data_IF_100802558009
#
_entry.id   IF_100802558009
#
_cell.length_a   1.000
_cell.length_b   1.000
_cell.length_c   1.000
_cell.angle_alpha   90.00
_cell.angle_beta   90.00
_cell.angle_gamma   90.00
#
_symmetry.space_group_name_H-M   'P 1'
#
loop_
_entity.id
_entity.type
_entity.pdbx_description
1 polymer ?
#
# COMPACT_ATOMS: atom_id res chain seq x y z
N UNK A 1 -6.10 -7.54 26.59
CA UNK A 1 -7.34 -6.47 26.41
C UNK A 1 -7.43 -6.31 24.99
N UNK A 2 -8.52 -6.62 23.99
CA UNK A 2 -8.23 -6.51 22.51
C UNK A 2 -7.57 -4.76 21.81
N UNK A 3 -6.86 -4.69 20.84
CA UNK A 3 -6.06 -3.63 20.77
C UNK A 3 -6.19 -3.91 19.35
N UNK A 4 -7.08 -2.68 18.31
CA UNK A 4 -7.07 -3.04 16.90
C UNK A 4 -6.40 -2.37 16.06
N UNK A 5 -5.39 -2.51 15.23
CA UNK A 5 -4.77 -1.57 14.13
C UNK A 5 -5.20 -1.53 12.87
N UNK A 6 -5.17 -0.62 12.04
CA UNK A 6 -5.33 -0.23 10.57
C UNK A 6 -4.53 -0.11 10.03
N UNK A 7 -3.86 -1.04 9.03
CA UNK A 7 -2.96 -1.13 8.08
C UNK A 7 -3.96 -0.46 6.88
N UNK A 8 -3.14 0.79 6.56
CA UNK A 8 -3.34 0.92 4.78
C UNK A 8 -2.47 1.09 4.12
N UNK A 9 -2.11 0.37 2.85
CA UNK A 9 -1.41 0.27 1.88
C UNK A 9 -1.89 1.29 0.70
N UNK A 10 -1.60 1.92 0.45
CA UNK A 10 -2.08 2.79 -0.54
C UNK A 10 -2.38 2.25 -2.17
N UNK A 11 -1.52 1.37 -2.39
CA UNK A 11 -1.79 0.56 -3.41
C UNK A 11 -2.69 -0.22 -3.59
N UNK A 12 -3.81 -0.20 -2.67
CA UNK A 12 -4.73 -1.12 -2.69
C UNK A 12 -6.14 0.02 -3.30
N UNK A 13 -5.69 1.03 -3.21
CA UNK A 13 -6.90 2.34 -4.05
C UNK A 13 -6.46 2.07 -5.55
N UNK A 14 -5.72 1.38 -6.17
CA UNK A 14 -5.01 1.41 -7.35
C UNK A 14 -5.92 0.92 -8.38
N UNK A 15 -6.97 1.60 -9.03
CA UNK A 15 -7.57 1.01 -10.24
C UNK A 15 -7.04 0.66 -11.36
N UNK A 16 -6.64 -0.92 -11.17
CA UNK A 16 -5.69 -1.07 -12.59
C UNK A 16 -5.97 -2.57 -12.38
N UNK A 17 -5.34 -2.99 -13.98
CA UNK A 17 -5.84 -4.44 -14.93
C UNK A 17 -4.67 -5.22 -14.32
N UNK A 18 -4.94 -6.34 -14.01
CA UNK A 18 -3.82 -7.59 -13.86
C UNK A 18 -2.81 -7.26 -15.17
N UNK A 19 -2.50 -6.87 -16.27
CA UNK A 19 -1.66 -6.40 -17.41
C UNK A 19 -0.62 -5.15 -16.69
N UNK A 20 -1.59 -4.40 -16.43
CA UNK A 20 -0.80 -3.06 -15.50
C UNK A 20 -0.14 -3.07 -14.46
N UNK A 21 -0.52 -3.89 -13.73
CA UNK A 21 0.23 -4.30 -12.33
C UNK A 21 1.34 -5.50 -12.51
N UNK A 22 1.39 -6.31 -13.55
CA UNK A 22 2.49 -7.51 -13.49
C UNK A 22 3.50 -6.27 -14.77
N UNK A 23 3.47 -5.39 -15.20
CA UNK A 23 4.04 -4.06 -15.73
C UNK A 23 5.27 -3.33 -15.07
N UNK A 24 4.48 -3.16 -13.56
CA UNK A 24 4.99 -2.59 -12.58
C UNK A 24 6.79 -2.86 -12.40
N UNK A 25 7.60 -1.72 -12.37
CA UNK A 25 8.60 -1.67 -11.80
C UNK A 25 9.49 -2.86 -10.65
N UNK A 26 10.14 -3.54 -10.49
CA UNK A 26 10.47 -4.74 -9.75
C UNK A 26 10.40 -4.36 -8.32
N UNK A 27 9.33 -4.82 -7.41
CA UNK A 27 8.97 -4.25 -6.48
C UNK A 27 9.99 -4.62 -5.16
N UNK A 28 11.23 -4.41 -4.58
CA UNK A 28 12.34 -4.43 -3.51
C UNK A 28 11.63 -2.75 -2.91
N UNK A 29 11.64 -2.60 -1.94
CA UNK A 29 11.73 -1.48 -1.16
C UNK A 29 12.49 -0.48 -1.45
N UNK A 30 12.29 0.66 -1.95
CA UNK A 30 13.17 1.67 -2.06
C UNK A 30 13.39 2.93 -1.80
N UNK A 31 14.14 3.91 -1.45
CA UNK A 31 14.58 5.43 -1.10
C UNK A 31 13.68 6.18 -1.79
N UNK A 32 12.54 7.15 -1.74
CA UNK A 32 11.56 7.78 -2.83
C UNK A 32 12.16 8.40 -3.82
N UNK A 33 13.37 9.04 -3.53
CA UNK A 33 14.73 9.36 -4.76
C UNK A 33 14.74 8.47 -6.05
N UNK A 34 15.03 7.15 -5.01
CA UNK A 34 15.43 5.51 -6.67
C UNK A 34 14.49 5.39 -6.67
N UNK A 35 13.33 5.46 -6.41
CA UNK A 35 11.70 5.13 -6.62
C UNK A 35 11.12 5.79 -7.59
N UNK A 36 11.29 7.18 -7.18
CA UNK A 36 10.76 8.15 -8.62
C UNK A 36 11.98 8.15 -9.86
N UNK A 37 12.88 7.55 -9.68
CA UNK A 37 13.78 7.49 -11.23
C UNK A 37 13.75 6.55 -11.50
N UNK A 38 12.93 5.01 -10.40
CA UNK A 38 12.88 4.00 -11.48
C UNK A 38 11.34 3.82 -12.20
N UNK A 39 10.37 4.66 -11.48
CA UNK A 39 9.23 5.10 -12.24
C UNK A 39 9.39 5.88 -13.44
N UNK A 40 10.14 6.97 -13.42
CA UNK A 40 10.30 7.72 -14.93
C UNK A 40 10.78 7.21 -15.73
N UNK A 41 11.83 6.34 -15.71
CA UNK A 41 12.77 5.55 -16.32
C UNK A 41 11.44 4.55 -16.79
N UNK A 42 10.72 4.06 -16.02
CA UNK A 42 9.69 2.69 -16.58
C UNK A 42 8.59 3.53 -17.50
N UNK A 43 8.16 4.89 -17.15
CA UNK A 43 7.38 5.76 -18.04
C UNK A 43 7.32 6.32 -19.30
N UNK A 44 9.00 5.59 -19.64
CA UNK A 44 9.50 6.56 -21.34
C UNK A 44 9.19 5.42 -21.92
N UNK A 45 8.59 3.57 -21.67
CA UNK A 45 8.20 2.48 -22.29
C UNK A 45 7.27 2.43 -22.83
N UNK A 46 7.22 2.25 -24.47
CA UNK A 46 6.30 2.70 -25.16
C UNK A 46 4.71 1.95 -24.65
N UNK A 47 5.27 0.44 -24.39
CA UNK A 47 4.08 -0.68 -23.79
C UNK A 47 3.87 0.01 -22.46
N UNK A 48 4.73 -0.49 -21.46
CA UNK A 48 4.71 -0.62 -19.82
C UNK A 48 4.23 0.96 -19.59
N UNK A 49 4.79 1.77 -20.15
CA UNK A 49 4.50 2.97 -19.38
C UNK A 49 3.04 3.76 -19.74
N UNK A 50 2.61 3.19 -21.41
CA UNK A 50 1.25 3.35 -21.62
C UNK A 50 0.20 2.68 -20.22
N UNK A 51 0.45 1.50 -20.43
CA UNK A 51 -0.41 0.75 -19.13
C UNK A 51 -0.37 0.94 -18.14
N UNK A 52 0.63 0.99 -17.42
CA UNK A 52 1.13 1.77 -15.77
C UNK A 52 0.58 3.46 -15.83
N UNK A 53 0.83 3.98 -17.16
CA UNK A 53 0.22 5.57 -16.92
C UNK A 53 -2.00 5.76 -17.29
N UNK A 54 -1.99 4.79 -17.44
CA UNK A 54 -3.71 4.34 -17.61
C UNK A 54 -4.15 3.85 -16.21
N UNK A 55 -3.38 3.63 -14.95
CA UNK A 55 -3.89 3.11 -13.50
C UNK A 55 -4.35 4.55 -13.03
N UNK A 56 -5.75 4.02 -12.42
CA UNK A 56 -6.57 4.80 -11.54
C UNK A 56 -6.67 4.81 -10.70
N UNK A 57 -7.74 5.37 -9.67
CA UNK A 57 -8.21 5.43 -8.19
C UNK A 57 -9.70 4.87 -8.05
N UNK A 58 -9.47 3.45 -7.42
CA UNK A 58 -10.63 3.18 -6.75
C UNK A 58 -11.18 4.52 -5.83
N UNK A 59 -12.01 5.03 -6.10
CA UNK A 59 -12.64 6.91 -6.13
C UNK A 59 -13.50 6.37 -4.76
N UNK A 60 -14.54 5.28 -4.98
CA UNK A 60 -15.17 4.84 -4.19
C UNK A 60 -14.90 4.27 -2.52
N UNK A 61 -13.76 3.59 -2.72
CA UNK A 61 -13.26 3.03 -1.65
C UNK A 61 -12.25 3.92 -1.02
N UNK A 62 -11.69 4.84 -1.87
CA UNK A 62 -11.01 5.93 -1.21
C UNK A 62 -11.74 6.71 -0.76
N UNK A 63 -12.97 7.16 -1.01
CA UNK A 63 -14.31 7.36 -0.40
C UNK A 63 -14.53 6.85 0.46
N UNK A 64 -14.03 5.73 0.94
CA UNK A 64 -15.02 4.47 2.03
C UNK A 64 -13.83 5.01 3.24
N UNK A 65 -12.72 4.64 3.05
CA UNK A 65 -11.46 4.66 3.95
C UNK A 65 -11.66 6.50 4.53
N UNK A 66 -11.76 7.63 4.12
CA UNK A 66 -11.89 8.63 4.86
C UNK A 66 -13.18 9.00 5.34
N UNK A 67 -13.94 8.60 5.30
CA UNK A 67 -14.94 8.36 6.16
C UNK A 67 -14.97 7.19 7.34
N UNK A 68 -13.72 5.82 7.43
CA UNK A 68 -13.96 5.46 8.36
C UNK A 68 -12.82 6.27 9.04
N UNK A 69 -11.74 6.82 8.87
CA UNK A 69 -10.82 7.53 9.33
C UNK A 69 -11.65 8.54 10.72
N UNK A 70 -12.21 9.54 9.33
CA UNK A 70 -13.17 10.47 10.47
C UNK A 70 -13.89 10.16 11.84
N UNK A 71 -14.71 8.97 11.39
CA UNK A 71 -14.93 8.09 12.70
C UNK A 71 -14.03 7.79 13.60
N UNK A 72 -12.80 8.12 13.84
CA UNK A 72 -12.11 7.21 14.60
C UNK A 72 -11.64 8.32 15.64
N UNK A 73 -11.46 8.25 17.04
CA UNK A 73 -11.02 9.12 17.67
C UNK A 73 -9.99 10.27 17.04
N UNK A 74 -10.09 11.58 17.71
CA UNK A 74 -8.60 12.44 17.28
C UNK A 74 -7.27 11.85 17.85
N UNK A 75 -7.52 11.07 18.85
CA UNK A 75 -6.65 11.03 19.65
C UNK A 75 -5.69 9.75 19.70
N UNK A 76 -6.51 8.66 18.76
CA UNK A 76 -5.62 7.48 18.16
C UNK A 76 -4.67 8.01 17.12
N UNK A 77 -3.23 7.64 17.61
CA UNK A 77 -1.63 7.67 17.25
C UNK A 77 -2.05 7.39 15.55
N UNK A 78 -1.47 7.86 15.17
CA UNK A 78 -1.04 7.78 13.38
C UNK A 78 0.40 7.93 13.03
N UNK A 79 0.75 6.96 12.43
CA UNK A 79 1.69 6.99 11.51
C UNK A 79 1.34 6.96 9.41
N UNK A 80 2.90 8.04 9.22
CA UNK A 80 2.52 7.70 8.10
C UNK A 80 3.69 7.53 7.23
N UNK A 81 4.24 6.41 6.29
CA UNK A 81 5.83 5.96 5.92
C UNK A 81 5.70 5.85 4.37
N UNK A 82 6.58 5.63 3.77
CA UNK A 82 6.86 5.09 2.88
C UNK A 82 6.64 3.50 2.70
N UNK A 83 7.60 2.99 3.63
CA UNK A 83 7.65 1.54 3.04
C UNK A 83 6.20 0.85 4.37
N UNK A 84 6.22 -0.28 3.60
CA UNK A 84 5.30 -0.96 5.10
C UNK A 84 6.08 -1.28 5.98
N UNK A 85 6.97 -1.90 5.84
CA UNK A 85 7.83 -2.72 6.78
C UNK A 85 8.03 -1.78 8.39
N UNK A 86 7.63 -0.02 8.34
CA UNK A 86 7.30 0.19 9.66
C UNK A 86 6.32 0.14 10.40
N UNK A 87 5.41 -0.43 9.99
CA UNK A 87 3.50 -1.06 10.59
C UNK A 87 4.28 -1.93 12.29
N UNK A 88 5.49 -2.42 11.27
CA UNK A 88 6.29 -3.60 12.31
C UNK A 88 6.53 -2.90 13.41
N UNK A 89 6.74 -1.73 13.74
CA UNK A 89 7.56 -0.98 14.65
C UNK A 89 6.34 -0.59 15.71
N UNK A 90 5.41 0.38 14.27
CA UNK A 90 4.12 1.21 14.83
C UNK A 90 3.33 -0.05 15.85
N UNK A 91 2.92 -1.17 15.76
CA UNK A 91 2.30 -2.51 16.12
C UNK A 91 2.88 -2.53 17.37
N UNK A 92 3.96 -2.52 17.34
CA UNK A 92 4.89 -2.75 18.80
C UNK A 92 4.85 -1.31 19.70
N UNK A 93 5.17 -0.27 19.55
CA UNK A 93 4.87 0.87 19.89
C UNK A 93 3.23 1.40 20.45
N UNK A 94 2.35 0.84 19.68
CA UNK A 94 0.69 0.71 20.16
C UNK A 94 -0.09 -0.44 20.94
N UNK A 95 0.87 -1.56 20.98
CA UNK A 95 0.07 -3.24 21.68
C UNK A 95 1.67 -3.98 21.81
N UNK A 96 0.88 -3.81 23.45
CA UNK A 96 1.72 -4.54 24.22
C UNK A 96 1.87 -6.08 23.86
N UNK A 97 2.60 -7.20 24.15
CA UNK A 97 2.67 -8.23 23.54
C UNK A 97 1.22 -9.44 24.56
N UNK A 98 1.11 -8.93 25.47
CA UNK A 98 0.44 -9.50 26.56
C UNK A 98 -1.20 -8.63 25.82
N UNK A 99 -1.47 -8.42 25.07
CA UNK A 99 -2.27 -7.76 24.23
C UNK A 99 -3.07 -8.63 23.29
N UNK A 100 -4.08 -9.16 22.92
CA UNK A 100 -4.79 -9.50 21.89
C UNK A 100 -4.87 -8.47 21.05
N UNK A 101 -4.06 -9.01 19.58
CA UNK A 101 -4.06 -7.85 17.99
C UNK A 101 -5.30 -8.34 17.17
N UNK A 102 -5.38 -7.15 16.61
CA UNK A 102 -6.62 -7.39 15.65
C UNK A 102 -6.02 -6.32 14.41
N UNK A 103 -5.81 -7.04 13.28
CA UNK A 103 -5.01 -6.64 12.75
C UNK A 103 -5.65 -6.13 11.52
N UNK A 104 -6.37 -5.40 10.96
CA UNK A 104 -7.03 -5.10 9.05
C UNK A 104 -6.02 -4.61 8.85
N UNK A 105 -5.78 -5.06 7.29
CA UNK A 105 -4.51 -4.96 6.71
C UNK A 105 -5.59 -4.42 4.80
N UNK A 106 -5.38 -2.92 4.90
CA UNK A 106 -6.28 -2.76 3.79
C UNK A 106 -5.12 -2.25 2.42
N UNK A 107 -4.82 -3.51 1.69
CA UNK A 107 -4.05 -3.51 0.92
C UNK A 107 -3.94 -4.03 -0.59
N UNK A 108 -3.31 -4.12 -1.63
CA UNK A 108 -3.10 -5.29 -2.89
C UNK A 108 -2.08 -6.16 -2.54
N UNK A 109 -1.16 -6.12 -2.08
CA UNK A 109 -0.47 -7.34 -1.10
C UNK A 109 -0.84 -8.05 -0.27
N UNK A 110 -0.74 -9.01 0.08
CA UNK A 110 -0.97 -9.73 1.42
C UNK A 110 0.11 -9.71 2.57
N UNK A 111 1.61 -9.59 2.54
CA UNK A 111 1.93 -9.28 3.20
C UNK A 111 3.12 -9.98 4.12
N UNK A 112 2.07 -11.20 4.16
CA UNK A 112 1.98 -12.65 5.17
C UNK A 112 3.67 -13.26 4.98
N UNK A 113 3.89 -13.60 3.88
CA UNK A 113 5.06 -14.50 3.75
C UNK A 113 5.48 -13.70 1.98
N UNK A 114 7.09 -14.07 2.29
CA UNK A 114 7.91 -14.20 0.92
C UNK A 114 8.74 -15.14 0.87
N UNK A 115 10.25 -15.10 -0.11
CA UNK A 115 10.74 -15.78 0.24
C UNK A 115 12.08 -15.14 0.43
N UNK A 116 11.72 -14.11 1.70
CA UNK A 116 12.85 -13.54 2.34
C UNK A 116 12.64 -14.06 3.96
N UNK A 117 13.55 -14.50 4.74
CA UNK A 117 13.46 -15.05 6.19
C UNK A 117 13.83 -13.29 6.80
N UNK A 118 14.03 -12.48 6.29
CA UNK A 118 14.43 -11.19 7.05
C UNK A 118 13.13 -10.10 7.07
N UNK A 119 12.81 -9.24 8.28
CA UNK A 119 11.93 -8.55 8.09
C UNK A 119 11.67 -7.43 6.83
N UNK A 120 10.87 -7.48 5.86
CA UNK A 120 10.20 -6.82 5.33
C UNK A 120 9.54 -6.38 4.56
N UNK A 121 8.64 -5.50 4.12
CA UNK A 121 7.38 -4.91 3.85
C UNK A 121 6.44 -6.50 3.31
N UNK A 122 6.98 -7.44 2.56
CA UNK A 122 6.20 -8.73 1.78
C UNK A 122 6.32 -9.77 3.04
N UNK A 123 7.33 -9.69 3.93
CA UNK A 123 6.50 -10.73 5.19
C UNK A 123 5.97 -10.09 6.82
N UNK A 124 6.04 -8.59 6.94
CA UNK A 124 5.80 -8.63 8.36
C UNK A 124 4.89 -8.91 9.02
N UNK A 125 4.11 -9.05 8.41
CA UNK A 125 2.69 -9.75 9.18
C UNK A 125 2.64 -11.15 9.73
N UNK A 126 3.95 -11.92 9.05
CA UNK A 126 4.40 -13.34 9.47
C UNK A 126 5.29 -13.30 10.81
N UNK A 127 5.67 -11.96 11.40
CA UNK A 127 6.58 -11.56 12.47
C UNK A 127 5.84 -11.27 13.08
N UNK A 128 4.57 -10.95 13.18
CA UNK A 128 3.48 -10.36 13.96
C UNK A 128 2.94 -11.76 14.51
N UNK A 129 2.73 -12.47 13.69
CA UNK A 129 1.83 -13.28 13.57
C UNK A 129 2.70 -15.10 14.94
N UNK A 130 4.21 -14.49 14.73
CA UNK A 130 5.20 -15.33 15.84
C UNK A 130 5.35 -14.56 17.17
N UNK A 131 4.18 -13.40 17.13
CA UNK A 131 4.69 -12.58 18.28
C UNK A 131 3.14 -12.38 19.25
N UNK A 132 2.35 -12.50 18.60
CA UNK A 132 1.06 -11.80 19.46
C UNK A 132 -0.36 -12.80 19.22
N UNK A 133 -1.09 -13.40 20.11
CA UNK A 133 -2.59 -13.62 19.64
C UNK A 133 -3.41 -12.52 18.52
N UNK A 134 -3.26 -13.37 17.61
CA UNK A 134 -3.46 -12.24 16.79
C UNK A 134 -4.74 -12.62 15.27
N UNK A 135 -6.18 -12.00 15.91
CA UNK A 135 -6.69 -11.96 14.47
C UNK A 135 -6.52 -11.00 13.01
N UNK A 136 -6.47 -11.80 12.24
CA UNK A 136 -6.02 -10.73 10.61
C UNK A 136 -6.93 -10.12 10.15
N UNK A 137 -7.44 -9.40 9.13
CA UNK A 137 -8.63 -9.04 7.57
C UNK A 137 -7.66 -8.49 7.55
N UNK A 138 -7.58 -9.59 6.07
CA UNK A 138 -6.88 -8.75 4.97
C UNK A 138 -7.93 -7.85 3.68
N UNK A 139 -8.24 -6.83 3.78
CA UNK A 139 -9.08 -6.12 2.54
C UNK A 139 -8.01 -6.08 1.31
N UNK A 140 -8.36 -7.11 0.19
CA UNK A 140 -7.81 -7.19 -0.62
C UNK A 140 -8.34 -6.28 -1.83
N UNK A 141 -7.51 -5.68 -2.45
CA UNK A 141 -7.69 -4.82 -3.95
C UNK A 141 -8.23 -6.05 -4.92
N UNK A 142 -9.32 -5.31 -5.79
CA UNK A 142 -9.92 -6.42 -6.73
C UNK A 142 -8.81 -7.10 -7.73
N UNK A 143 -7.97 -6.55 -8.08
CA UNK A 143 -7.09 -6.71 -8.85
C UNK A 143 -6.10 -8.33 -8.41
N UNK A 144 -5.56 -8.19 -6.91
CA UNK A 144 -5.51 -9.29 -5.91
C UNK A 144 -5.99 -10.37 -6.05
N UNK A 145 -7.54 -10.27 -5.91
CA UNK A 145 -8.07 -11.57 -5.50
C UNK A 145 -7.89 -12.70 -7.13
N UNK A 146 -7.87 -11.51 -8.46
CA UNK A 146 -7.66 -12.17 -9.89
C UNK A 146 -6.16 -12.83 -9.94
N UNK A 147 -4.90 -11.99 -9.31
CA UNK A 147 -3.83 -12.47 -9.18
C UNK A 147 -3.38 -13.39 -8.17
N UNK A 148 -3.71 -13.83 -6.99
CA UNK A 148 -3.49 -14.74 -6.27
C UNK A 148 -4.50 -15.61 -6.53
N UNK A 149 -5.29 -15.79 -7.23
CA UNK A 149 -6.67 -16.50 -7.18
C UNK A 149 -7.14 -17.17 -6.57
N UNK A 150 -7.50 -15.94 -5.59
CA UNK A 150 -8.45 -16.39 -4.47
C UNK A 150 -9.95 -16.21 -5.06
N UNK A 151 -10.06 -15.69 -6.52
CA UNK A 151 -11.78 -16.08 -6.84
C UNK A 151 -11.52 -17.55 -7.06
N UNK A 152 -10.91 -17.99 -6.95
CA UNK A 152 -10.99 -19.66 -7.74
C UNK A 152 -10.81 -20.26 -6.41
N UNK A 153 -11.38 -21.66 -6.23
CA UNK A 153 -11.97 -22.74 -5.84
C UNK A 153 -10.70 -23.94 -5.48
N UNK A 154 -9.12 -22.73 -4.74
CA UNK A 154 -8.49 -24.03 -4.91
C UNK A 154 -7.88 -24.15 -3.68
N UNK A 155 -7.58 -25.83 -2.83
CA UNK A 155 -6.96 -26.07 -1.91
C UNK A 155 -6.52 -25.20 -1.41
N UNK A 156 -4.59 -24.75 -1.67
CA UNK A 156 -4.12 -23.48 -1.42
C UNK A 156 -4.67 -22.43 -0.75
N UNK A 157 -5.67 -21.78 -1.46
CA UNK A 157 -5.99 -20.98 -1.01
C UNK A 157 -7.07 -20.89 0.02
N UNK A 158 -7.15 -21.85 0.79
CA UNK A 158 -8.02 -22.00 1.71
C UNK A 158 -8.07 -21.31 3.01
N UNK A 159 -6.43 -20.94 3.52
CA UNK A 159 -6.28 -20.48 4.73
C UNK A 159 -5.84 -18.92 4.49
N UNK A 160 -6.06 -18.13 3.36
CA UNK A 160 -6.54 -16.61 3.19
C UNK A 160 -8.20 -16.35 3.29
N UNK A 161 -8.92 -17.53 2.43
CA UNK A 161 -10.16 -17.35 2.44
C UNK A 161 -11.19 -16.92 3.98
N UNK A 162 -10.17 -17.22 5.35
CA UNK A 162 -11.10 -16.59 6.30
C UNK A 162 -10.52 -15.42 7.10
N UNK A 163 -9.35 -15.08 6.32
CA UNK A 163 -9.13 -13.61 6.23
C UNK A 163 -9.60 -12.37 5.32
N UNK A 164 -9.60 -13.12 4.00
CA UNK A 164 -9.95 -12.03 2.95
C UNK A 164 -11.40 -11.52 3.02
N UNK A 165 -11.09 -10.06 2.51
CA UNK A 165 -12.45 -9.14 2.42
C UNK A 165 -12.57 -8.60 0.88
N UNK A 166 -13.15 -8.25 0.36
CA UNK A 166 -13.26 -7.92 -1.20
C UNK A 166 -13.56 -6.18 -1.08
N UNK A 167 -13.52 -5.46 0.16
CA UNK A 167 -13.93 -4.02 -0.27
C UNK A 167 -13.94 -3.55 1.61
N UNK A 168 -13.84 -2.09 1.41
CA UNK A 168 -13.82 -1.81 3.04
C UNK A 168 -15.69 -1.36 3.34
N UNK A 169 -16.54 -1.91 2.83
CA UNK A 169 -18.01 -1.92 3.26
C UNK A 169 -18.18 -2.48 4.14
N UNK A 170 -17.59 -3.42 4.82
CA UNK A 170 -17.90 -4.14 5.93
C UNK A 170 -17.04 -3.77 7.23
N UNK A 171 -15.71 -3.32 6.72
CA UNK A 171 -15.12 -2.26 8.06
C UNK A 171 -15.98 -1.02 8.55
N UNK A 172 -16.44 -0.11 7.24
CA UNK A 172 -17.30 0.61 7.48
C UNK A 172 -18.57 0.43 8.52
N UNK A 173 -19.01 -0.55 7.71
CA UNK A 173 -20.29 -1.06 8.81
C UNK A 173 -20.55 -1.84 9.89
N UNK A 174 -19.05 -2.19 10.34
CA UNK A 174 -18.70 -2.87 11.54
C UNK A 174 -18.25 -1.26 12.25
N UNK A 175 -18.05 -0.26 12.15
CA UNK A 175 -17.78 0.33 12.39
C UNK A 175 -16.57 0.49 13.72
N UNK A 176 -15.17 -0.19 13.76
CA UNK A 176 -14.18 -0.27 14.50
C UNK A 176 -14.29 0.66 15.03
N UNK A 177 -13.72 0.64 16.33
CA UNK A 177 -12.76 1.50 16.84
C UNK A 177 -11.83 1.39 17.01
N UNK A 178 -10.54 2.03 16.40
CA UNK A 178 -8.80 1.15 16.22
C UNK A 178 -7.95 2.13 17.20
N UNK A 179 -7.33 1.37 17.65
CA UNK A 179 -6.12 1.66 18.70
C UNK A 179 -4.99 2.41 18.15
N UNK A 180 -4.83 2.41 16.37
CA UNK A 180 -3.68 3.15 16.01
C UNK A 180 -3.87 2.57 14.56
N UNK A 181 -3.19 3.61 14.01
CA UNK A 181 -3.56 3.86 12.03
C UNK A 181 -2.09 3.64 11.32
N UNK A 182 -1.85 3.13 10.38
CA UNK A 182 -0.81 3.06 9.90
C UNK A 182 -1.19 3.14 8.47
N UNK A 183 -0.62 4.35 7.30
CA UNK A 183 -0.73 4.26 6.15
C UNK A 183 0.91 4.67 5.65
N UNK A 184 0.80 3.63 4.08
CA UNK A 184 1.98 3.65 3.59
C UNK A 184 1.77 4.14 2.44
N UNK A 185 2.63 4.88 1.82
CA UNK A 185 2.64 5.05 0.45
C UNK A 185 2.88 4.00 -0.63
N UNK A 186 3.94 3.41 -0.19
CA UNK A 186 4.48 2.38 -1.17
C UNK A 186 5.02 2.47 -2.30
N UNK A 187 6.32 3.36 -2.76
CA UNK A 187 6.21 3.88 -3.57
C UNK A 187 6.89 3.35 -5.07
N UNK A 188 7.15 2.43 -4.68
CA UNK A 188 7.48 1.41 -5.84
C UNK A 188 6.46 0.62 -6.13
N UNK A 189 5.65 0.45 -5.55
CA UNK A 189 3.93 -0.25 -5.77
C UNK A 189 3.03 1.23 -6.27
N UNK A 190 3.55 2.19 -6.14
CA UNK A 190 2.16 3.23 -6.52
C UNK A 190 2.86 4.18 -7.33
N UNK A 191 2.43 4.29 -8.55
CA UNK A 191 2.42 5.04 -9.47
C UNK A 191 2.54 6.63 -9.02
N UNK A 192 3.59 7.29 -9.53
CA UNK A 192 3.59 8.96 -9.10
C UNK A 192 2.50 10.06 -10.03
N UNK A 193 1.96 9.47 -10.56
CA UNK A 193 0.62 10.36 -11.31
C UNK A 193 -0.62 10.35 -10.41
N UNK A 194 -0.43 9.42 -9.43
CA UNK A 194 -0.82 9.15 -8.18
C UNK A 194 -1.46 9.94 -7.13
N UNK A 195 0.07 10.22 -6.54
CA UNK A 195 0.62 11.11 -5.90
C UNK A 195 -0.24 11.90 -5.34
N UNK A 196 -1.12 12.68 -6.20
CA UNK A 196 -2.38 14.15 -5.25
C UNK A 196 -3.26 13.06 -4.38
N UNK A 197 -3.71 11.80 -4.84
CA UNK A 197 -4.58 11.04 -4.62
C UNK A 197 -3.99 10.61 -3.00
N UNK A 198 -2.92 9.84 -2.77
CA UNK A 198 -2.48 9.78 -1.44
C UNK A 198 -2.03 11.14 -0.74
N UNK A 199 -1.75 12.04 -1.59
CA UNK A 199 -2.17 13.33 -0.76
C UNK A 199 -3.48 14.02 0.21
N UNK A 200 -4.35 13.67 -0.58
CA UNK A 200 -5.93 13.50 -0.26
C UNK A 200 -6.26 12.98 0.80
N UNK A 201 -5.50 12.20 1.14
CA UNK A 201 -5.58 10.80 2.57
C UNK A 201 -4.75 11.27 3.43
N UNK A 202 -3.66 11.83 3.34
CA UNK A 202 -2.79 12.75 4.28
C UNK A 202 -3.63 13.94 4.85
N UNK A 203 -4.34 14.62 3.85
CA UNK A 203 -5.21 15.85 4.19
C UNK A 203 -6.32 15.74 5.56
N UNK A 204 -6.80 14.16 4.87
CA UNK A 204 -8.21 13.82 5.79
C UNK A 204 -7.33 13.57 7.06
N UNK A 205 -6.16 12.80 6.93
CA UNK A 205 -5.42 12.59 8.42
C UNK A 205 -5.06 13.79 9.45
N UNK A 206 -4.31 14.48 8.67
CA UNK A 206 -3.20 16.08 9.73
C UNK A 206 -4.73 16.87 9.80
N UNK A 207 -5.60 16.68 9.04
CA UNK A 207 -7.02 17.31 9.46
C UNK A 207 -7.68 16.87 10.63
N UNK A 208 -8.09 15.65 10.75
CA UNK A 208 -8.55 15.19 11.85
C UNK A 208 -7.98 14.79 13.37
N UNK A 209 -6.47 13.67 12.95
CA UNK A 209 -6.01 13.27 14.67
C UNK A 209 -4.84 14.40 14.87
N UNK A 210 -4.95 14.20 16.46
CA UNK A 210 -4.36 14.97 17.04
C UNK A 210 -2.53 14.66 17.24
N UNK A 211 -2.51 13.58 16.98
CA UNK A 211 -0.62 12.40 17.11
C UNK A 211 -0.47 11.89 15.56
N UNK A 212 0.24 12.39 14.77
CA UNK A 212 0.63 12.26 13.30
C UNK A 212 2.20 12.24 13.56
N UNK A 213 2.43 11.10 13.39
CA UNK A 213 3.85 10.79 12.92
C UNK A 213 3.91 10.89 11.66
N UNK A 214 4.92 11.48 10.68
CA UNK A 214 5.15 11.39 9.32
C UNK A 214 6.38 11.30 8.96
N UNK A 215 6.91 10.27 8.30
CA UNK A 215 8.11 10.42 7.64
C UNK A 215 8.19 11.40 6.73
N UNK A 216 9.44 12.07 6.62
CA UNK A 216 10.06 13.41 5.81
C UNK A 216 9.50 13.46 4.45
N UNK A 217 9.02 14.41 4.30
CA UNK A 217 8.56 14.98 2.46
C UNK A 217 7.47 13.99 2.23
N UNK A 218 6.77 12.95 3.01
CA UNK A 218 6.32 11.86 2.59
C UNK A 218 4.86 12.15 1.29
N UNK A 219 4.56 13.53 2.08
CA UNK A 219 3.21 14.48 1.33
C UNK A 219 3.78 14.76 0.39
N UNK A 220 5.09 15.05 -0.34
CA UNK A 220 5.73 15.89 -1.63
C UNK A 220 5.41 14.68 -2.81
N UNK A 221 4.48 15.29 -3.61
CA UNK A 221 4.58 14.72 -5.27
C UNK A 221 5.99 13.93 -5.49
N UNK A 222 6.23 13.01 -5.98
CA UNK A 222 7.25 13.17 -6.53
C UNK A 222 7.52 13.32 -8.22
N UNK A 223 8.26 14.19 -8.64
CA UNK A 223 8.74 14.77 -9.66
C UNK A 223 8.76 14.01 -11.07
N UNK A 224 8.07 13.42 -11.26
CA UNK A 224 8.35 12.01 -12.00
C UNK A 224 8.61 12.53 -13.56
N UNK A 225 7.84 13.52 -13.34
CA UNK A 225 7.37 14.49 -15.52
C UNK A 225 8.77 15.07 -15.97
N UNK A 226 9.41 15.89 -14.38
CA UNK A 226 10.44 16.70 -14.82
C UNK A 226 11.82 15.55 -15.38
N UNK A 227 11.42 14.12 -14.42
CA UNK A 227 12.62 13.55 -14.77
C UNK A 227 12.56 13.06 -16.20
N UNK A 228 11.12 12.49 -16.32
CA UNK A 228 10.63 11.39 -17.91
C UNK A 228 11.61 12.97 -18.69
N UNK A 229 10.81 14.04 -18.73
CA UNK A 229 11.60 15.27 -19.65
C UNK A 229 13.33 15.29 -19.66
N UNK A 230 13.83 14.80 -18.27
CA UNK A 230 15.35 14.95 -18.44
C UNK A 230 16.08 13.67 -19.56
N UNK A 231 15.36 12.51 -18.98
CA UNK A 231 15.70 11.34 -18.93
C UNK A 231 15.60 10.78 -20.82
N UNK A 232 14.31 11.74 -21.48
CA UNK A 232 13.88 11.24 -23.03
C UNK A 232 15.11 10.64 -24.03
N UNK A 233 15.97 12.19 -24.20
CA UNK A 233 16.76 12.21 -24.97
C UNK A 233 17.90 11.03 -25.42
N UNK A 234 18.61 10.72 -23.68
CA UNK A 234 19.06 9.80 -23.71
C UNK A 234 18.24 8.21 -24.22
N UNK A 235 17.35 8.37 -23.40
CA UNK A 235 16.26 6.46 -23.77
C UNK A 235 16.15 6.83 -25.36
N UNK A 236 15.49 7.47 -26.03
CA UNK A 236 15.52 7.96 -27.76
C UNK A 236 16.92 7.19 -28.50
N UNK A 237 18.41 7.51 -27.56
CA UNK A 237 19.35 7.44 -28.32
C UNK A 237 19.54 5.60 -27.86
N UNK A 238 19.63 5.53 -26.51
CA UNK A 238 19.76 3.85 -26.58
C UNK A 238 18.68 3.17 -27.60
N UNK A 239 17.34 3.26 -27.56
CA UNK A 239 16.53 2.36 -28.09
C UNK A 239 16.39 2.35 -30.07
N UNK A 240 17.94 3.81 -30.28
CA UNK A 240 18.31 3.26 -31.97
C UNK A 240 19.39 2.22 -32.22
N UNK A 241 20.09 2.44 -31.01
CA UNK A 241 21.57 1.44 -30.94
C UNK A 241 21.10 0.16 -31.03
N UNK A 242 19.54 -0.65 -30.76
CA UNK A 242 19.49 -1.78 -30.37
C UNK A 242 18.40 -2.48 -31.56
N UNK A 243 18.14 -1.24 -32.42
CA UNK A 243 17.78 -1.76 -34.10
C UNK A 243 18.94 -1.65 -35.18
N UNK A 244 19.95 -1.48 -34.64
CA UNK A 244 21.63 -1.81 -35.59
C UNK A 244 21.93 -2.79 -35.34
#
# INVERSE_FOLDING_TARGET
>A
MIRRILSIDFDYFLQATKEAVRSFPDGVDRPTELSTLIWASHYLGERQGSLTRSVGVLSDELNCIKRILRKQSSDCPVMIAQSHVHAYDFVHDTVSEDDELRLVNVDMHHDIVNNNEELDCGNWISHLLQEYDMGLTWVANPVSLEMFGLDKDRKENRAFRGIVQKNLSKIEEKNYVFDGIFLCRSDIWTPPHLDNAFCSLCDVITDHFNYVMMEKDIRKCRDCETIVQQLKPDFDRASRKQVQ
#
